data_IF_053775309990
#
_entry.id   IF_053775309990
#
_cell.length_a   1.000
_cell.length_b   1.000
_cell.length_c   1.000
_cell.angle_alpha   90.00
_cell.angle_beta   90.00
_cell.angle_gamma   90.00
#
_symmetry.space_group_name_H-M   'P 1'
#
loop_
_entity.id
_entity.type
_entity.pdbx_description
1 polymer ?
#
# COMPACT_ATOMS: atom_id res chain seq x y z
N UNK A 1 -31.02 48.50 -36.62
CA UNK A 1 -32.10 49.31 -36.09
C UNK A 1 -31.56 50.35 -35.04
N UNK A 2 -31.97 51.79 -34.51
CA UNK A 2 -31.08 52.84 -33.73
C UNK A 2 -31.93 52.53 -32.74
N UNK A 3 -30.99 52.20 -31.50
CA UNK A 3 -31.59 52.56 -30.15
C UNK A 3 -32.26 54.00 -29.28
N UNK A 4 -33.23 53.84 -29.14
CA UNK A 4 -34.37 55.00 -28.96
C UNK A 4 -33.24 56.24 -27.59
N UNK A 5 -32.81 55.44 -26.96
CA UNK A 5 -32.01 56.12 -25.78
C UNK A 5 -30.76 56.69 -26.02
N UNK A 6 -29.96 55.91 -26.72
CA UNK A 6 -28.93 56.93 -27.24
C UNK A 6 -28.45 56.98 -29.05
N UNK A 7 -29.53 56.87 -29.81
CA UNK A 7 -29.37 57.23 -31.30
C UNK A 7 -28.45 56.30 -31.83
N UNK A 8 -27.42 55.26 -31.13
CA UNK A 8 -26.79 53.94 -32.00
C UNK A 8 -27.23 52.99 -32.90
N UNK A 9 -26.93 52.52 -33.56
CA UNK A 9 -26.96 51.27 -34.49
C UNK A 9 -26.78 49.95 -33.83
N UNK A 10 -27.97 49.49 -33.12
CA UNK A 10 -28.05 47.84 -32.87
C UNK A 10 -28.55 47.03 -33.46
N UNK A 11 -28.32 45.75 -33.34
CA UNK A 11 -28.97 44.74 -34.72
C UNK A 11 -29.58 44.16 -34.28
N UNK A 12 -31.22 44.26 -35.03
CA UNK A 12 -32.28 43.76 -34.94
C UNK A 12 -32.31 42.62 -33.90
N UNK A 13 -31.64 41.53 -33.99
CA UNK A 13 -31.93 40.38 -32.56
C UNK A 13 -31.27 40.46 -31.21
N UNK A 14 -30.51 41.70 -31.31
CA UNK A 14 -29.68 42.36 -29.66
C UNK A 14 -30.94 42.30 -28.45
N UNK A 15 -31.33 42.00 -27.45
CA UNK A 15 -32.01 42.51 -26.65
C UNK A 15 -31.36 44.11 -25.75
N UNK A 16 -30.09 43.83 -25.83
CA UNK A 16 -29.69 45.12 -25.48
C UNK A 16 -28.74 46.25 -25.77
N UNK A 17 -28.46 47.31 -26.04
CA UNK A 17 -27.81 47.99 -26.81
C UNK A 17 -26.86 47.59 -25.97
N UNK A 18 -25.59 47.54 -26.69
CA UNK A 18 -24.30 47.21 -26.51
C UNK A 18 -23.38 48.29 -25.92
N UNK A 19 -23.93 49.42 -26.22
CA UNK A 19 -23.23 50.71 -26.06
C UNK A 19 -23.56 51.48 -24.61
N UNK A 20 -25.00 51.36 -24.62
CA UNK A 20 -26.23 51.93 -23.16
C UNK A 20 -26.49 50.92 -22.37
N UNK A 21 -26.68 50.11 -22.58
CA UNK A 21 -27.95 49.06 -22.48
C UNK A 21 -29.20 49.09 -21.85
N UNK A 22 -29.49 49.83 -22.48
CA UNK A 22 -31.14 49.95 -22.75
C UNK A 22 -32.11 48.65 -23.32
N UNK A 23 -32.60 48.23 -22.84
CA UNK A 23 -33.45 47.10 -23.33
C UNK A 23 -34.04 47.84 -24.61
N UNK A 24 -33.94 46.82 -26.08
CA UNK A 24 -34.80 46.98 -27.01
C UNK A 24 -35.62 45.62 -26.68
N UNK A 25 -37.28 46.41 -27.55
CA UNK A 25 -37.87 45.45 -27.24
C UNK A 25 -38.98 44.63 -28.23
N UNK A 26 -37.40 44.03 -28.85
CA UNK A 26 -38.20 42.60 -29.99
C UNK A 26 -37.08 41.66 -29.60
N UNK A 27 -36.86 41.44 -28.75
CA UNK A 27 -36.31 39.80 -28.12
C UNK A 27 -37.29 38.93 -27.29
N UNK A 28 -37.66 37.33 -28.36
CA UNK A 28 -38.85 37.08 -26.94
C UNK A 28 -38.08 36.16 -25.65
N UNK A 29 -38.82 36.46 -25.01
CA UNK A 29 -38.68 35.84 -23.35
C UNK A 29 -37.71 34.68 -23.63
N UNK A 30 -36.55 34.44 -23.38
CA UNK A 30 -36.39 33.58 -22.78
C UNK A 30 -36.90 32.37 -21.74
N UNK A 31 -37.65 30.97 -22.36
CA UNK A 31 -38.65 30.26 -21.36
C UNK A 31 -37.67 29.55 -20.49
N UNK A 32 -37.26 29.43 -19.34
CA UNK A 32 -36.66 28.95 -18.47
C UNK A 32 -37.13 27.82 -18.35
N UNK A 33 -36.15 26.62 -18.06
CA UNK A 33 -36.90 25.31 -18.24
C UNK A 33 -36.75 24.61 -16.52
N UNK A 34 -37.62 23.99 -16.25
CA UNK A 34 -37.73 23.52 -15.15
C UNK A 34 -36.38 22.46 -14.49
N UNK A 35 -35.92 22.73 -13.62
CA UNK A 35 -34.84 22.37 -12.78
C UNK A 35 -34.61 21.04 -12.82
N UNK A 36 -33.20 20.19 -14.03
CA UNK A 36 -33.21 18.96 -14.19
C UNK A 36 -33.05 18.59 -12.74
N UNK A 37 -33.88 17.17 -12.62
CA UNK A 37 -33.60 16.55 -11.84
C UNK A 37 -32.31 15.79 -11.61
N UNK A 38 -31.29 15.66 -10.43
CA UNK A 38 -30.07 15.55 -10.45
C UNK A 38 -30.37 14.09 -10.86
N UNK A 39 -29.42 13.35 -11.27
CA UNK A 39 -28.95 12.00 -11.77
C UNK A 39 -28.75 10.65 -10.80
N UNK A 40 -29.65 9.84 -10.70
CA UNK A 40 -29.94 8.98 -9.40
C UNK A 40 -28.56 8.36 -9.20
N UNK A 41 -28.42 8.70 -7.32
CA UNK A 41 -27.31 8.28 -7.04
C UNK A 41 -27.38 6.88 -6.86
N UNK A 42 -26.66 5.93 -7.39
CA UNK A 42 -26.58 4.42 -6.98
C UNK A 42 -26.16 3.90 -5.69
N UNK A 43 -26.20 2.55 -5.30
CA UNK A 43 -26.05 1.56 -4.19
C UNK A 43 -24.21 1.25 -4.75
N UNK A 44 -23.33 1.57 -3.54
CA UNK A 44 -22.22 1.37 -3.90
C UNK A 44 -21.90 -0.50 -3.34
N UNK A 45 -22.92 -1.17 -2.67
CA UNK A 45 -22.51 -2.02 -2.62
C UNK A 45 -23.64 -3.13 -3.29
N UNK A 46 -24.81 -3.17 -3.61
CA UNK A 46 -25.46 -3.57 -5.00
C UNK A 46 -26.18 -2.78 -6.01
N UNK A 47 -25.91 -1.82 -5.99
CA UNK A 47 -25.96 -1.40 -7.58
C UNK A 47 -27.52 -0.63 -7.78
N UNK A 48 -28.72 -1.17 -6.65
CA UNK A 48 -29.50 -0.50 -6.81
C UNK A 48 -29.55 0.86 -6.47
N UNK A 49 -30.50 1.91 -7.24
CA UNK A 49 -30.93 3.25 -7.53
C UNK A 49 -31.43 4.09 -5.96
N UNK A 50 -31.07 4.87 -5.87
CA UNK A 50 -31.72 5.74 -4.58
C UNK A 50 -32.76 6.27 -5.17
N UNK A 51 -34.07 7.11 -4.48
CA UNK A 51 -34.64 7.92 -5.09
C UNK A 51 -34.54 8.64 -3.31
N UNK A 52 -34.19 9.92 -4.55
CA UNK A 52 -34.03 10.76 -3.54
C UNK A 52 -32.99 11.46 -2.51
N UNK A 53 -33.73 11.15 -1.67
CA UNK A 53 -33.38 11.77 -0.07
C UNK A 53 -32.83 10.46 0.72
N UNK A 54 -33.06 9.56 0.19
CA UNK A 54 -32.59 8.03 0.80
C UNK A 54 -31.65 7.82 1.28
N UNK A 55 -31.34 7.99 2.88
CA UNK A 55 -30.07 7.80 3.67
C UNK A 55 -29.42 6.01 3.21
N UNK A 56 -30.51 5.10 3.26
CA UNK A 56 -30.33 3.88 3.46
C UNK A 56 -30.70 2.99 2.09
N UNK A 57 -30.02 1.73 1.75
CA UNK A 57 -30.77 1.27 0.27
C UNK A 57 -31.57 0.34 1.00
N UNK A 58 -33.12 0.25 -0.18
CA UNK A 58 -33.84 -0.25 0.30
C UNK A 58 -33.49 -2.22 0.17
N UNK A 59 -32.68 -2.24 -0.77
CA UNK A 59 -32.49 -3.74 -1.04
C UNK A 59 -31.37 -4.38 -0.09
N UNK A 60 -30.74 -3.77 0.02
CA UNK A 60 -29.75 -4.48 0.72
C UNK A 60 -29.13 -3.69 2.09
N UNK A 61 -30.14 -2.72 2.57
CA UNK A 61 -29.99 -1.89 4.08
C UNK A 61 -28.66 -1.36 4.24
N UNK A 62 -27.53 -1.03 3.11
CA UNK A 62 -26.32 -0.45 3.12
C UNK A 62 -26.70 0.84 3.42
N UNK A 63 -25.65 1.63 3.69
CA UNK A 63 -26.03 3.62 3.89
C UNK A 63 -25.77 4.22 2.62
N UNK A 64 -26.17 5.53 2.22
CA UNK A 64 -26.17 5.93 1.15
C UNK A 64 -24.53 6.22 1.18
N UNK A 65 -23.77 5.99 0.15
CA UNK A 65 -22.19 6.50 -0.20
C UNK A 65 -20.96 5.49 0.68
N UNK A 66 -21.74 4.47 1.10
CA UNK A 66 -21.16 3.80 1.88
C UNK A 66 -20.36 2.05 0.98
N UNK A 67 -19.61 1.72 1.24
CA UNK A 67 -18.88 0.35 0.70
C UNK A 67 -18.69 -0.24 1.86
N UNK A 68 -18.58 -1.99 1.50
CA UNK A 68 -18.48 -3.00 2.48
C UNK A 68 -16.77 -2.85 2.84
N UNK A 69 -16.91 -2.98 3.59
CA UNK A 69 -15.15 -2.61 4.43
C UNK A 69 -14.53 -4.13 4.26
N UNK A 70 -13.23 -3.79 3.67
CA UNK A 70 -12.61 -5.23 2.86
C UNK A 70 -11.73 -5.51 4.08
N UNK A 71 -11.56 -5.21 5.00
CA UNK A 71 -10.73 -5.49 6.16
C UNK A 71 -11.98 -6.45 7.57
N UNK A 72 -13.30 -6.05 7.29
CA UNK A 72 -14.07 -6.68 8.43
C UNK A 72 -14.11 -8.14 8.35
N UNK A 73 -14.49 -8.68 9.20
CA UNK A 73 -14.28 -10.20 9.49
C UNK A 73 -15.19 -10.81 8.95
N UNK A 74 -16.30 -9.81 8.93
CA UNK A 74 -17.45 -10.30 8.36
C UNK A 74 -18.30 -8.61 7.06
N UNK A 75 -18.98 -8.78 6.58
CA UNK A 75 -19.37 -8.29 5.62
C UNK A 75 -20.80 -7.35 5.86
N UNK A 76 -20.97 -7.35 7.29
CA UNK A 76 -22.05 -6.34 8.02
C UNK A 76 -21.24 -4.62 8.17
N UNK A 77 -19.92 -4.52 8.13
CA UNK A 77 -19.48 -3.69 8.71
C UNK A 77 -18.85 -2.27 7.24
N UNK A 78 -19.46 -1.17 7.02
CA UNK A 78 -19.01 -0.49 5.88
C UNK A 78 -18.62 0.61 6.46
N UNK A 79 -17.54 1.50 5.32
CA UNK A 79 -17.12 2.60 5.42
C UNK A 79 -17.57 3.38 4.45
N UNK A 80 -17.15 4.86 4.37
CA UNK A 80 -17.39 5.81 3.73
C UNK A 80 -17.15 5.44 2.54
N UNK A 81 -17.44 5.92 1.50
CA UNK A 81 -16.60 5.75 -0.14
C UNK A 81 -15.60 6.42 -0.33
N UNK A 82 -15.31 7.65 0.32
CA UNK A 82 -14.47 8.48 -0.05
C UNK A 82 -13.27 7.70 1.44
N UNK A 83 -13.59 6.97 1.82
CA UNK A 83 -12.20 6.83 3.11
C UNK A 83 -11.56 5.80 2.37
N UNK A 84 -10.20 5.95 2.87
CA UNK A 84 -9.01 5.15 2.05
C UNK A 84 -8.72 3.76 3.18
N UNK A 85 -9.41 2.57 2.12
CA UNK A 85 -8.46 1.58 2.87
C UNK A 85 -7.07 1.33 2.29
N UNK A 86 -6.15 1.02 3.16
CA UNK A 86 -4.87 0.62 2.47
C UNK A 86 -5.39 -1.09 2.32
N UNK A 87 -5.43 -1.43 1.03
CA UNK A 87 -5.65 -2.60 0.49
C UNK A 87 -4.12 -2.94 0.81
N UNK A 88 -3.95 -4.08 1.60
CA UNK A 88 -2.49 -4.40 1.92
C UNK A 88 -2.19 -5.77 0.55
N UNK A 89 -1.72 -5.07 0.00
CA UNK A 89 -1.12 -5.92 -1.12
C UNK A 89 -0.02 -6.90 -0.36
N UNK A 90 -0.02 -8.28 -0.37
CA UNK A 90 0.72 -9.37 0.85
C UNK A 90 2.20 -9.18 -0.52
N UNK A 91 3.40 -8.35 0.22
CA UNK A 91 4.67 -8.27 0.07
C UNK A 91 4.97 -10.00 -0.37
N UNK A 92 6.16 -9.97 -1.25
CA UNK A 92 6.89 -10.97 -2.06
C UNK A 92 6.42 -12.52 -3.24
N UNK A 93 6.74 -12.91 -2.91
CA UNK A 93 6.71 -14.35 -4.26
C UNK A 93 7.10 -13.52 -5.50
N UNK A 94 7.88 -12.64 -5.29
CA UNK A 94 8.77 -12.38 -6.88
C UNK A 94 8.17 -10.70 -6.89
N UNK A 95 7.36 -10.49 -6.43
CA UNK A 95 7.11 -8.90 -6.45
C UNK A 95 8.21 -8.39 -6.44
N UNK A 96 8.42 -6.80 -6.93
CA UNK A 96 9.37 -5.99 -7.13
C UNK A 96 9.80 -5.45 -4.83
N UNK A 97 10.68 -5.45 -5.05
CA UNK A 97 11.45 -5.75 -3.70
C UNK A 97 11.51 -3.87 -3.62
N UNK A 98 10.58 -3.53 -2.00
CA UNK A 98 10.55 -2.31 -1.82
C UNK A 98 12.21 -1.50 -1.66
N UNK A 99 12.39 -0.63 -1.78
CA UNK A 99 13.55 0.35 -1.96
C UNK A 99 14.11 0.46 -0.45
N UNK A 100 13.03 0.26 0.59
CA UNK A 100 13.50 0.58 2.18
C UNK A 100 14.26 -0.87 2.70
N UNK A 101 13.88 -2.20 2.00
CA UNK A 101 14.56 -3.12 2.64
C UNK A 101 15.47 -3.55 1.51
N UNK A 102 16.12 -2.95 0.43
CA UNK A 102 16.84 -3.22 -0.62
C UNK A 102 18.32 -2.61 -0.21
N UNK A 103 19.25 -3.63 0.02
CA UNK A 103 20.76 -3.64 0.37
C UNK A 103 20.86 -3.47 2.16
N UNK A 104 19.58 -3.39 2.66
CA UNK A 104 19.99 -3.27 4.46
C UNK A 104 20.29 -4.95 4.81
N UNK A 105 21.45 -5.00 5.75
CA UNK A 105 22.00 -5.78 6.11
C UNK A 105 21.40 -7.05 6.34
N UNK A 106 21.03 -8.10 6.65
CA UNK A 106 20.26 -9.57 7.27
C UNK A 106 21.15 -9.80 8.49
N UNK A 107 21.16 -9.70 9.33
CA UNK A 107 21.81 -10.19 10.55
C UNK A 107 21.71 -11.99 10.83
N UNK A 108 20.15 -12.07 10.63
CA UNK A 108 19.79 -13.25 10.64
C UNK A 108 20.05 -14.65 9.59
N UNK A 109 20.20 -14.25 8.46
CA UNK A 109 20.54 -14.61 7.69
C UNK A 109 22.42 -14.83 7.56
N UNK A 110 22.85 -13.99 8.14
CA UNK A 110 24.09 -14.19 8.06
C UNK A 110 25.12 -15.25 9.13
N UNK A 111 24.37 -14.85 10.56
CA UNK A 111 24.82 -15.43 11.89
C UNK A 111 23.70 -17.35 11.54
N UNK A 112 22.63 -17.41 11.10
CA UNK A 112 21.94 -18.20 11.22
C UNK A 112 21.84 -18.63 10.01
N UNK A 113 22.82 -18.83 9.11
CA UNK A 113 22.78 -19.48 7.39
C UNK A 113 21.41 -20.23 6.95
N UNK A 114 21.99 -21.49 7.57
CA UNK A 114 21.13 -22.88 6.99
C UNK A 114 19.96 -23.06 7.77
N UNK A 115 19.95 -22.41 8.74
CA UNK A 115 18.31 -22.07 9.79
C UNK A 115 17.52 -21.20 9.18
N UNK A 116 17.82 -20.04 8.85
CA UNK A 116 17.36 -18.79 8.76
C UNK A 116 17.08 -19.37 6.92
N UNK A 117 17.79 -19.86 6.07
CA UNK A 117 17.26 -20.18 4.74
C UNK A 117 16.29 -20.81 4.31
N UNK A 118 16.33 -21.87 5.31
CA UNK A 118 15.07 -22.81 5.29
C UNK A 118 13.83 -22.28 6.10
N UNK A 119 13.35 -21.46 6.62
CA UNK A 119 12.49 -20.46 7.16
C UNK A 119 12.25 -19.28 6.45
N UNK A 120 12.97 -18.96 5.33
CA UNK A 120 12.58 -17.65 4.52
C UNK A 120 11.98 -18.73 2.80
N UNK A 121 12.65 -20.01 3.02
CA UNK A 121 11.70 -20.86 1.77
C UNK A 121 13.30 -20.72 0.79
N UNK A 122 14.14 -20.63 1.07
CA UNK A 122 15.08 -20.56 0.52
C UNK A 122 15.78 -21.92 0.39
N UNK A 123 15.45 -23.32 0.14
CA UNK A 123 16.49 -23.97 0.19
C UNK A 123 18.01 -24.77 -0.20
N UNK A 124 18.36 -23.76 -1.62
CA UNK A 124 19.43 -23.94 -2.02
C UNK A 124 20.70 -23.27 -1.39
N UNK A 125 20.27 -21.83 -0.91
CA UNK A 125 21.06 -21.31 0.14
C UNK A 125 21.02 -21.90 1.33
N UNK A 126 20.35 -22.63 1.91
CA UNK A 126 20.47 -23.75 3.46
C UNK A 126 21.40 -24.68 2.95
N UNK A 127 21.56 -25.08 1.92
CA UNK A 127 22.18 -26.29 1.65
C UNK A 127 23.63 -25.76 1.38
N UNK A 128 23.93 -24.47 0.76
CA UNK A 128 25.20 -23.53 0.56
C UNK A 128 25.92 -23.25 1.71
N UNK A 129 24.94 -22.78 3.05
CA UNK A 129 25.52 -22.56 3.98
C UNK A 129 25.46 -23.74 5.10
N UNK A 130 24.77 -25.03 5.19
CA UNK A 130 25.18 -25.97 5.68
C UNK A 130 26.50 -26.42 5.44
N UNK A 131 26.48 -26.74 3.82
CA UNK A 131 27.76 -27.00 3.34
C UNK A 131 29.39 -26.65 3.52
N UNK A 132 28.91 -24.99 3.45
CA UNK A 132 29.66 -24.21 3.44
C UNK A 132 30.27 -24.17 5.34
N UNK A 133 29.77 -24.99 6.23
CA UNK A 133 29.53 -24.80 7.67
C UNK A 133 31.74 -25.54 7.40
N UNK A 134 31.16 -26.53 6.71
CA UNK A 134 32.52 -28.01 6.64
C UNK A 134 33.72 -27.19 6.40
N UNK A 135 33.55 -25.80 5.72
CA UNK A 135 35.09 -25.06 5.02
C UNK A 135 34.75 -23.72 5.29
N UNK A 136 35.27 -23.09 6.50
CA UNK A 136 35.40 -21.96 7.29
C UNK A 136 35.45 -20.73 5.80
N UNK A 137 36.32 -20.97 5.09
CA UNK A 137 36.67 -19.47 4.18
C UNK A 137 34.69 -19.43 3.43
N UNK A 138 34.16 -20.81 2.59
CA UNK A 138 33.60 -20.74 2.15
C UNK A 138 32.02 -20.27 2.17
N UNK A 139 31.87 -20.74 4.01
CA UNK A 139 30.97 -20.70 5.02
C UNK A 139 30.80 -18.99 5.03
N UNK A 140 32.34 -18.48 5.12
CA UNK A 140 32.28 -17.25 5.56
C UNK A 140 31.97 -16.05 4.45
N UNK A 141 31.97 -16.65 3.23
CA UNK A 141 31.43 -15.76 1.72
C UNK A 141 29.94 -16.41 2.13
N UNK A 142 29.84 -17.31 2.36
CA UNK A 142 27.89 -17.55 1.94
C UNK A 142 27.02 -16.94 3.19
N UNK A 143 28.04 -16.65 4.52
CA UNK A 143 27.36 -15.80 5.11
C UNK A 143 27.41 -14.14 5.11
N UNK A 144 28.11 -13.89 4.18
CA UNK A 144 28.24 -12.35 3.94
C UNK A 144 27.28 -12.37 2.71
N UNK A 145 27.69 -13.15 2.04
CA UNK A 145 26.61 -12.89 0.71
C UNK A 145 24.90 -13.24 1.54
N UNK A 146 24.53 -14.08 2.11
CA UNK A 146 23.28 -14.27 2.88
C UNK A 146 22.97 -12.57 3.72
N UNK A 147 24.11 -12.28 4.17
CA UNK A 147 24.03 -10.99 5.01
C UNK A 147 23.44 -9.85 4.08
N UNK A 148 24.30 -9.77 2.79
CA UNK A 148 24.37 -8.36 1.89
C UNK A 148 22.67 -8.69 1.30
N UNK A 149 22.13 -9.65 0.64
CA UNK A 149 21.57 -10.12 0.02
C UNK A 149 20.06 -10.90 0.88
N UNK A 150 20.29 -11.10 1.84
CA UNK A 150 19.36 -12.39 2.49
C UNK A 150 18.04 -11.21 2.82
N UNK A 151 17.69 -10.01 2.56
CA UNK A 151 16.01 -9.19 2.71
C UNK A 151 15.93 -9.52 1.22
N UNK A 152 16.77 -9.43 0.36
CA UNK A 152 16.29 -9.42 -1.43
C UNK A 152 15.67 -10.68 -1.35
N UNK A 153 16.60 -11.67 -1.30
CA UNK A 153 16.18 -13.21 -1.28
C UNK A 153 14.62 -13.96 -0.36
N UNK A 154 15.00 -13.24 0.91
CA UNK A 154 13.55 -13.83 1.45
C UNK A 154 12.46 -13.39 0.94
N UNK A 155 12.59 -11.68 0.74
CA UNK A 155 11.43 -11.16 0.30
C UNK A 155 10.58 -11.84 -1.20
N UNK A 156 11.85 -12.47 -1.93
CA UNK A 156 11.07 -12.95 -3.19
C UNK A 156 10.64 -14.47 -3.22
N UNK A 157 10.82 -15.45 -2.25
CA UNK A 157 10.92 -16.48 -1.89
C UNK A 157 9.75 -16.59 -1.31
N UNK A 158 9.37 -15.75 -0.24
CA UNK A 158 8.35 -16.00 0.84
C UNK A 158 7.19 -15.21 0.71
N UNK A 159 5.76 -15.17 1.14
CA UNK A 159 5.03 -14.32 1.23
C UNK A 159 4.74 -13.64 2.63
N UNK A 160 5.01 -12.44 2.28
CA UNK A 160 4.72 -11.38 4.01
C UNK A 160 3.39 -10.78 3.36
N UNK A 161 2.54 -10.37 4.28
CA UNK A 161 1.38 -9.27 4.24
C UNK A 161 1.74 -8.02 4.10
N UNK A 162 3.14 -7.68 4.83
CA UNK A 162 3.47 -6.13 5.23
C UNK A 162 5.00 -6.54 4.83
N UNK A 163 5.77 -5.01 4.50
CA UNK A 163 6.88 -4.54 5.34
C UNK A 163 7.19 -4.56 6.29
N UNK A 164 5.89 -4.09 7.00
CA UNK A 164 6.20 -4.47 8.97
C UNK A 164 6.58 -5.36 9.02
N UNK A 165 4.96 -6.49 8.95
CA UNK A 165 5.23 -7.75 9.07
C UNK A 165 7.07 -8.79 8.35
N UNK A 166 7.20 -8.02 7.24
CA UNK A 166 8.48 -8.73 7.05
C UNK A 166 9.92 -8.09 8.29
N UNK A 167 9.99 -6.85 8.38
CA UNK A 167 10.48 -6.32 9.17
C UNK A 167 10.44 -6.91 10.72
N UNK A 168 9.34 -6.96 11.59
CA UNK A 168 8.95 -7.49 12.01
C UNK A 168 9.55 -9.99 12.49
N UNK A 169 9.70 -10.01 11.39
CA UNK A 169 10.36 -11.32 11.14
C UNK A 169 11.55 -11.41 11.33
N UNK A 170 12.10 -10.86 10.53
CA UNK A 170 13.53 -10.53 10.26
C UNK A 170 14.19 -9.84 11.70
N UNK A 171 13.70 -8.81 12.13
CA UNK A 171 14.08 -8.60 13.78
C UNK A 171 13.64 -9.60 14.51
N UNK A 172 13.23 -10.72 15.02
CA UNK A 172 13.23 -11.44 15.58
C UNK A 172 14.38 -12.66 15.01
N UNK A 173 14.65 -12.90 13.58
CA UNK A 173 15.83 -13.75 13.75
C UNK A 173 16.96 -13.42 13.79
N UNK A 174 16.79 -11.84 13.35
CA UNK A 174 18.43 -11.09 13.95
C UNK A 174 18.73 -10.99 15.32
N UNK A 175 17.51 -11.07 16.13
CA UNK A 175 17.75 -10.89 17.83
C UNK A 175 17.88 -12.38 18.19
N UNK A 176 17.59 -13.35 17.69
CA UNK A 176 18.20 -14.64 18.15
C UNK A 176 19.28 -15.27 17.87
N UNK A 177 19.91 -14.80 16.83
CA UNK A 177 20.70 -15.03 15.65
C UNK A 177 21.93 -14.11 16.51
N UNK A 178 22.42 -13.33 16.54
CA UNK A 178 23.07 -12.20 17.49
C UNK A 178 23.14 -13.23 18.68
N UNK A 179 22.00 -12.96 19.96
CA UNK A 179 22.27 -13.61 21.04
C UNK A 179 22.98 -14.68 20.86
N UNK A 180 22.73 -15.75 20.06
CA UNK A 180 23.12 -17.30 19.91
C UNK A 180 24.91 -16.71 19.32
N UNK A 181 25.15 -16.31 18.17
CA UNK A 181 26.16 -16.16 18.16
C UNK A 181 27.32 -14.75 19.17
N UNK A 182 26.64 -14.44 19.89
CA UNK A 182 27.52 -13.73 21.26
C UNK A 182 27.87 -14.65 22.06
N UNK A 183 26.43 -15.82 22.57
CA UNK A 183 27.06 -16.68 23.38
C UNK A 183 27.56 -17.47 23.19
N UNK A 184 27.80 -17.93 22.20
CA UNK A 184 29.20 -18.97 21.22
C UNK A 184 30.11 -18.69 21.20
N UNK A 185 30.63 -17.15 21.43
CA UNK A 185 32.17 -16.38 21.00
C UNK A 185 32.33 -16.67 22.50
N UNK A 186 31.00 -16.50 23.42
CA UNK A 186 31.90 -15.84 24.99
C UNK A 186 32.54 -17.34 25.58
N UNK A 187 31.58 -18.43 25.16
CA UNK A 187 32.16 -19.66 25.40
C UNK A 187 33.31 -20.37 25.57
N UNK A 188 33.35 -20.13 23.94
CA UNK A 188 34.55 -20.30 23.18
C UNK A 188 35.93 -19.82 24.01
N UNK A 189 36.10 -18.46 24.25
CA UNK A 189 36.61 -17.27 24.56
C UNK A 189 37.06 -17.28 26.10
N UNK A 190 35.69 -18.10 26.57
CA UNK A 190 36.02 -18.62 28.59
C UNK A 190 36.81 -19.71 28.53
N UNK A 191 36.56 -21.03 27.58
CA UNK A 191 37.38 -22.16 27.09
C UNK A 191 38.69 -22.00 27.13
N UNK A 192 38.68 -21.32 25.73
CA UNK A 192 40.27 -20.51 25.62
C UNK A 192 41.27 -20.36 26.74
N UNK A 193 40.73 -19.25 27.37
CA UNK A 193 41.26 -18.67 29.08
C UNK A 193 41.47 -20.09 29.61
N UNK A 194 40.76 -20.46 29.74
CA UNK A 194 40.83 -21.89 31.41
C UNK A 194 41.47 -22.70 30.71
N UNK A 195 42.15 -22.72 28.86
CA UNK A 195 43.24 -23.91 28.97
C UNK A 195 44.63 -23.37 28.84
N UNK A 196 44.56 -21.94 28.61
CA UNK A 196 45.77 -21.35 29.04
C UNK A 196 46.37 -21.05 30.27
N UNK A 197 45.24 -20.94 31.35
CA UNK A 197 45.60 -21.10 33.04
C UNK A 197 46.00 -22.16 33.33
N UNK A 198 45.46 -23.65 32.37
CA UNK A 198 45.89 -24.91 32.91
C UNK A 198 47.35 -25.68 32.68
N UNK A 199 48.02 -24.51 31.71
CA UNK A 199 49.64 -24.34 31.06
C UNK A 199 50.64 -24.30 31.79
#
# INVERSE_FOLDING_TARGET
MQCPACGKEAAESDAFCGYCGHALSSAPAKVSQPAQAAPPAYCLVCGAAFAGHETVCRVCRSPRGARVDPTAETPVRYIAANATTTIHVPGGLGADVPAEIRGGWNWGGCTMGCLWALAMNLPLWALAAFLGSFCTPVGLVVAILLGAKGNELAWKHRRFDSIEHFRKVQQVWAVVGISLTVFVVLVYAALAALSVFLQ
#
